data_IF_980813434450
#
_entry.id   IF_980813434450
#
_cell.length_a   1.000
_cell.length_b   1.000
_cell.length_c   1.000
_cell.angle_alpha   90.00
_cell.angle_beta   90.00
_cell.angle_gamma   90.00
#
_symmetry.space_group_name_H-M   'P 1'
#
loop_
_entity.id
_entity.type
_entity.pdbx_description
1 polymer ?
#
# COMPACT_ATOMS: atom_id res chain seq x y z
N UNK A 1 -32.17 25.45 -19.81
CA UNK A 1 -31.69 24.16 -20.31
C UNK A 1 -33.01 23.01 -20.56
N UNK A 2 -33.90 22.98 -19.96
CA UNK A 2 -35.10 22.16 -19.96
C UNK A 2 -35.89 22.36 -21.19
N UNK A 3 -36.14 22.88 -21.89
CA UNK A 3 -36.15 23.47 -23.57
C UNK A 3 -35.50 22.79 -24.60
N UNK A 4 -34.62 22.62 -24.06
CA UNK A 4 -33.12 22.12 -25.16
C UNK A 4 -32.81 20.40 -24.92
N UNK A 5 -33.17 20.15 -24.11
CA UNK A 5 -32.62 18.44 -24.02
C UNK A 5 -33.89 17.71 -23.42
N UNK A 6 -34.65 17.35 -24.01
CA UNK A 6 -35.49 16.02 -24.20
C UNK A 6 -36.16 15.90 -22.41
N UNK A 7 -36.02 14.66 -22.41
CA UNK A 7 -36.35 13.86 -20.77
C UNK A 7 -34.84 13.68 -19.79
N UNK A 8 -34.18 14.51 -19.33
CA UNK A 8 -33.13 14.34 -18.53
C UNK A 8 -33.42 13.51 -16.88
N UNK A 9 -32.77 12.59 -16.35
CA UNK A 9 -32.88 11.95 -15.14
C UNK A 9 -31.44 12.30 -14.45
N UNK A 10 -31.38 12.19 -13.73
CA UNK A 10 -29.95 12.12 -12.55
C UNK A 10 -30.16 10.50 -11.67
N UNK A 11 -28.79 9.88 -12.48
CA UNK A 11 -28.59 8.49 -11.60
C UNK A 11 -27.42 8.62 -11.36
N UNK A 12 -26.97 7.41 -10.47
CA UNK A 12 -25.31 7.00 -10.40
C UNK A 12 -24.87 6.91 -11.25
N UNK A 13 -23.54 6.59 -11.68
CA UNK A 13 -22.48 6.53 -12.87
C UNK A 13 -22.77 4.47 -12.93
N UNK A 14 -23.24 3.80 -11.67
CA UNK A 14 -22.91 2.31 -11.86
C UNK A 14 -23.81 2.41 -10.43
N UNK A 15 -24.13 0.67 -10.31
CA UNK A 15 -24.48 0.17 -9.21
C UNK A 15 -23.87 0.40 -7.91
N UNK A 16 -24.31 1.10 -6.82
CA UNK A 16 -23.45 1.49 -5.90
C UNK A 16 -23.37 0.19 -4.79
N UNK A 17 -23.35 -1.10 -5.30
CA UNK A 17 -22.96 -1.92 -4.50
C UNK A 17 -21.52 -2.59 -4.00
N UNK A 18 -20.41 -1.44 -5.41
CA UNK A 18 -19.24 -1.19 -5.19
C UNK A 18 -18.72 0.15 -4.37
N UNK A 19 -19.54 0.32 -3.43
CA UNK A 19 -19.38 1.45 -2.29
C UNK A 19 -20.03 1.10 -1.30
N UNK A 20 -19.19 1.74 0.09
CA UNK A 20 -19.09 0.55 0.89
C UNK A 20 -21.05 1.63 1.65
N UNK A 21 -21.84 1.29 2.90
CA UNK A 21 -22.85 1.41 2.62
C UNK A 21 -23.50 3.20 3.77
N UNK A 22 -22.51 3.39 4.64
CA UNK A 22 -23.00 4.69 5.38
C UNK A 22 -22.03 5.06 5.76
N UNK A 23 -21.28 6.42 5.31
CA UNK A 23 -20.04 7.58 6.10
C UNK A 23 -20.66 7.93 7.98
N UNK A 24 -21.63 7.47 8.29
CA UNK A 24 -21.77 7.97 9.38
C UNK A 24 -21.80 6.73 10.53
N UNK A 25 -21.25 5.61 10.01
CA UNK A 25 -20.46 4.45 10.71
C UNK A 25 -19.31 4.25 10.87
N UNK A 26 -18.52 5.28 10.41
CA UNK A 26 -17.22 5.48 10.86
C UNK A 26 -16.95 6.34 10.92
N UNK A 27 -16.61 5.86 12.57
CA UNK A 27 -16.57 7.34 14.00
C UNK A 27 -15.17 6.92 14.25
N UNK A 28 -14.34 5.83 13.61
CA UNK A 28 -12.79 6.46 13.85
C UNK A 28 -12.11 7.09 12.85
N UNK A 29 -12.69 7.52 11.53
CA UNK A 29 -12.69 8.56 10.84
C UNK A 29 -12.33 9.89 11.29
N UNK A 30 -11.46 10.65 11.44
CA UNK A 30 -11.72 11.71 11.09
C UNK A 30 -12.73 12.64 10.63
N UNK A 31 -13.80 13.85 11.45
CA UNK A 31 -14.77 14.15 10.82
C UNK A 31 -14.43 15.14 9.76
N UNK A 32 -13.37 15.52 9.48
CA UNK A 32 -13.01 16.45 8.08
C UNK A 32 -12.58 15.49 7.41
N UNK A 33 -12.15 14.50 7.27
CA UNK A 33 -11.93 12.72 6.40
C UNK A 33 -13.03 12.57 5.82
N UNK A 34 -13.87 12.27 7.07
CA UNK A 34 -15.24 11.67 6.74
C UNK A 34 -16.38 12.94 6.15
N UNK A 35 -16.04 13.83 6.07
CA UNK A 35 -16.84 15.04 5.16
C UNK A 35 -16.84 14.85 4.06
N UNK A 36 -15.49 14.17 3.45
CA UNK A 36 -14.94 14.60 2.04
C UNK A 36 -15.94 13.07 1.17
N UNK A 37 -16.39 12.44 2.12
CA UNK A 37 -16.52 10.85 1.65
C UNK A 37 -17.99 11.12 1.58
N UNK A 38 -18.57 10.09 0.31
CA UNK A 38 -19.98 9.53 0.36
C UNK A 38 -20.20 8.40 -0.32
N UNK A 39 -20.75 7.75 0.85
CA UNK A 39 -20.58 6.07 0.98
C UNK A 39 -22.57 5.69 0.00
N UNK A 40 -23.06 4.61 -0.13
CA UNK A 40 -24.48 4.67 -0.60
C UNK A 40 -25.01 4.98 -0.48
N UNK A 41 -25.05 5.72 0.84
CA UNK A 41 -26.74 6.26 1.34
C UNK A 41 -26.53 7.39 1.02
N UNK A 42 -25.45 8.56 1.22
CA UNK A 42 -25.16 9.42 0.93
C UNK A 42 -25.14 9.72 -0.80
N UNK A 43 -24.23 8.86 -1.71
CA UNK A 43 -24.58 8.93 -3.09
C UNK A 43 -25.94 8.86 -3.01
N UNK A 44 -27.30 8.28 -2.20
CA UNK A 44 -28.61 8.82 -2.74
C UNK A 44 -29.06 10.26 -2.71
N UNK A 45 -28.74 10.66 -1.31
CA UNK A 45 -28.96 11.64 -0.96
C UNK A 45 -28.43 13.00 -2.37
N UNK A 46 -27.18 12.77 -2.92
CA UNK A 46 -26.54 13.13 -4.27
C UNK A 46 -27.41 13.20 -5.32
N UNK A 47 -27.75 11.90 -5.45
CA UNK A 47 -28.79 12.19 -6.71
C UNK A 47 -30.23 12.78 -6.51
N UNK A 48 -30.74 12.66 -5.52
CA UNK A 48 -32.22 13.51 -4.92
C UNK A 48 -31.65 14.79 -5.14
N UNK A 49 -30.75 15.44 -4.74
CA UNK A 49 -30.32 16.74 -4.48
C UNK A 49 -30.14 17.61 -5.77
N UNK A 50 -29.70 16.83 -6.38
CA UNK A 50 -29.26 16.91 -8.00
C UNK A 50 -30.42 17.21 -8.91
N UNK A 51 -31.84 16.10 -8.59
CA UNK A 51 -33.11 15.92 -9.40
C UNK A 51 -33.84 17.16 -9.18
N UNK A 52 -33.41 17.32 -7.60
CA UNK A 52 -34.28 18.53 -7.02
C UNK A 52 -33.92 19.65 -7.53
N UNK A 53 -32.62 19.91 -7.44
CA UNK A 53 -32.44 21.21 -8.23
C UNK A 53 -32.53 21.64 -9.80
N UNK A 54 -32.76 20.69 -10.55
CA UNK A 54 -33.05 20.21 -11.93
C UNK A 54 -34.58 20.61 -12.17
N UNK A 55 -35.46 20.26 -11.21
CA UNK A 55 -36.53 20.80 -10.55
C UNK A 55 -36.79 22.60 -10.27
N UNK A 56 -36.10 22.69 -9.32
CA UNK A 56 -35.94 24.21 -8.62
C UNK A 56 -34.53 24.37 -7.65
N UNK A 57 -33.64 25.12 -8.79
CA UNK A 57 -32.38 25.07 -8.32
C UNK A 57 -32.63 26.06 -6.95
N UNK A 58 -33.41 27.07 -6.62
CA UNK A 58 -33.52 27.30 -5.16
C UNK A 58 -33.41 26.51 -3.94
N UNK A 59 -33.99 25.05 -4.09
CA UNK A 59 -34.05 23.72 -3.05
C UNK A 59 -33.43 22.94 -3.08
N UNK A 60 -32.07 23.07 -3.64
CA UNK A 60 -31.27 22.66 -3.35
C UNK A 60 -29.75 23.26 -3.11
N UNK A 61 -29.64 24.89 -2.85
CA UNK A 61 -28.99 25.57 -2.89
C UNK A 61 -27.71 25.64 -2.15
N UNK A 62 -28.85 25.25 -0.78
CA UNK A 62 -27.69 25.11 0.90
C UNK A 62 -26.79 23.78 0.62
N UNK A 63 -27.65 22.75 0.26
CA UNK A 63 -26.45 21.42 0.07
C UNK A 63 -25.35 22.06 -1.21
N UNK A 64 -25.17 22.66 -2.01
CA UNK A 64 -24.67 22.96 -2.88
C UNK A 64 -23.70 23.49 -2.64
N UNK A 65 -23.95 24.71 -1.65
CA UNK A 65 -23.25 25.81 -1.23
C UNK A 65 -22.24 24.99 -0.44
N UNK A 66 -22.72 24.04 0.73
CA UNK A 66 -21.79 23.03 1.46
C UNK A 66 -21.07 22.71 0.89
N UNK A 67 -21.62 21.67 -0.14
CA UNK A 67 -20.51 20.68 -1.16
C UNK A 67 -19.31 21.27 -1.54
N UNK A 68 -19.72 22.47 -2.21
CA UNK A 68 -18.84 23.35 -2.51
C UNK A 68 -17.72 23.83 -1.70
N UNK A 69 -18.04 23.85 -0.03
CA UNK A 69 -17.17 24.46 0.74
C UNK A 69 -15.91 23.81 1.38
N UNK A 70 -16.87 21.98 1.48
CA UNK A 70 -16.44 21.09 1.84
C UNK A 70 -15.31 20.68 0.32
N UNK A 71 -15.72 20.34 -0.87
CA UNK A 71 -14.48 20.24 -2.05
C UNK A 71 -13.07 21.11 -1.60
N UNK A 72 -13.77 22.73 -1.54
CA UNK A 72 -12.59 23.75 -1.56
C UNK A 72 -11.66 23.15 -0.58
N UNK A 73 -12.51 22.95 0.66
CA UNK A 73 -11.56 22.73 1.87
C UNK A 73 -10.84 21.08 1.67
N UNK A 74 -11.14 20.91 1.13
CA UNK A 74 -9.71 19.24 0.95
C UNK A 74 -8.86 19.53 0.08
N UNK A 75 -8.90 20.88 -1.34
CA UNK A 75 -7.47 20.83 -2.06
C UNK A 75 -6.61 21.95 -1.17
N UNK A 76 -6.71 22.24 -0.29
CA UNK A 76 -5.94 22.45 0.92
C UNK A 76 -5.42 22.06 2.38
N UNK A 77 -6.48 20.80 2.53
CA UNK A 77 -5.88 20.29 3.60
C UNK A 77 -4.12 19.62 3.67
N UNK A 78 -4.15 19.68 4.68
CA UNK A 78 -2.78 19.23 5.26
C UNK A 78 -2.73 17.63 4.73
N UNK A 79 -1.27 17.35 4.26
CA UNK A 79 -1.15 15.99 3.86
C UNK A 79 -1.78 15.29 2.42
N UNK A 80 -2.53 16.81 2.15
CA UNK A 80 -3.44 15.90 0.64
C UNK A 80 -2.36 16.81 -0.60
N UNK A 81 -1.38 17.89 -0.47
CA UNK A 81 -0.36 18.15 -1.44
C UNK A 81 0.43 18.43 -0.38
N UNK A 82 1.73 17.48 -0.25
CA UNK A 82 3.19 17.82 0.33
C UNK A 82 4.07 17.59 -0.43
N UNK A 83 4.40 18.92 -0.20
CA UNK A 83 5.99 19.83 -0.80
C UNK A 83 7.23 18.52 -1.03
N UNK A 84 7.17 17.65 0.37
CA UNK A 84 8.65 17.00 0.64
C UNK A 84 8.35 15.65 -0.44
N UNK A 85 6.98 14.98 -0.43
CA UNK A 85 6.97 14.13 -1.60
C UNK A 85 7.15 14.79 -2.68
N UNK A 86 6.50 15.80 -2.98
CA UNK A 86 6.61 16.46 -4.50
C UNK A 86 8.04 16.24 -5.32
N UNK A 87 8.99 17.40 -4.25
CA UNK A 87 10.46 17.83 -4.56
C UNK A 87 11.47 15.97 -4.69
N UNK A 88 10.72 14.68 -3.98
CA UNK A 88 11.47 13.92 -3.80
C UNK A 88 10.94 12.90 -5.05
N UNK A 89 9.67 13.44 -5.56
CA UNK A 89 9.39 12.67 -6.58
C UNK A 89 9.17 12.84 -7.80
N UNK A 90 9.92 14.27 -8.42
CA UNK A 90 10.17 15.11 -9.13
C UNK A 90 12.25 15.19 -9.23
N UNK A 91 12.44 14.31 -8.24
CA UNK A 91 14.10 14.13 -8.35
C UNK A 91 14.09 12.52 -8.73
N UNK A 92 13.13 11.73 -8.97
CA UNK A 92 13.66 10.56 -9.64
C UNK A 92 14.66 10.31 -11.38
N UNK A 93 15.47 9.78 -11.16
CA UNK A 93 15.70 9.33 -12.34
C UNK A 93 15.66 7.98 -13.05
N UNK A 94 16.13 7.76 -14.31
CA UNK A 94 16.18 6.40 -15.13
C UNK A 94 16.79 5.60 -14.23
N UNK A 95 17.95 5.76 -13.52
CA UNK A 95 18.47 4.66 -12.70
C UNK A 95 17.97 4.20 -11.48
N UNK A 96 17.01 4.95 -11.33
CA UNK A 96 16.16 4.86 -9.87
C UNK A 96 15.34 3.85 -10.66
N UNK A 97 14.83 3.42 -11.70
CA UNK A 97 13.97 2.16 -12.54
C UNK A 97 14.87 1.02 -12.65
N UNK A 98 16.09 1.05 -13.05
CA UNK A 98 16.58 0.12 -13.64
C UNK A 98 17.70 -0.77 -12.57
N UNK A 99 17.88 -1.83 -12.95
CA UNK A 99 18.65 -2.92 -12.27
C UNK A 99 19.87 -3.21 -13.10
N UNK A 100 21.24 -3.47 -12.82
CA UNK A 100 22.56 -4.29 -13.60
C UNK A 100 21.54 -5.38 -14.16
N UNK A 101 22.11 -5.78 -15.61
CA UNK A 101 21.90 -6.49 -16.27
C UNK A 101 21.55 -8.00 -15.76
N UNK A 102 20.61 -8.82 -16.36
CA UNK A 102 20.19 -10.20 -15.14
C UNK A 102 21.38 -11.18 -15.45
N UNK A 103 22.35 -11.41 -16.28
CA UNK A 103 23.55 -12.17 -15.86
C UNK A 103 24.59 -11.76 -14.68
N UNK A 104 24.67 -10.50 -14.83
CA UNK A 104 25.23 -10.08 -13.45
C UNK A 104 24.53 -10.23 -12.00
N UNK A 105 23.33 -10.30 -12.37
CA UNK A 105 22.33 -10.34 -11.09
C UNK A 105 22.58 -11.92 -10.50
N UNK A 106 22.22 -12.77 -11.62
CA UNK A 106 21.83 -14.48 -11.72
C UNK A 106 23.14 -14.65 -10.83
N UNK A 107 24.44 -14.60 -11.76
CA UNK A 107 26.01 -14.97 -10.81
C UNK A 107 26.14 -14.20 -9.37
N UNK A 108 26.06 -13.19 -8.82
CA UNK A 108 25.99 -13.12 -7.74
C UNK A 108 24.68 -13.21 -6.75
N UNK A 109 23.09 -13.59 -7.34
CA UNK A 109 22.65 -14.46 -6.69
C UNK A 109 22.93 -15.93 -6.15
N UNK A 110 23.64 -16.72 -7.00
CA UNK A 110 24.02 -18.04 -7.17
C UNK A 110 25.40 -18.39 -6.15
N UNK A 111 26.44 -17.50 -6.21
CA UNK A 111 27.23 -17.65 -5.39
C UNK A 111 26.63 -16.57 -3.79
N UNK A 112 25.82 -16.15 -3.86
CA UNK A 112 25.14 -15.87 -2.27
C UNK A 112 24.12 -16.81 -2.09
N UNK A 113 23.24 -17.22 -2.48
CA UNK A 113 22.10 -18.23 -2.13
C UNK A 113 22.23 -19.96 -2.31
N UNK A 114 23.31 -20.66 -3.01
CA UNK A 114 24.13 -21.84 -3.44
C UNK A 114 22.68 -22.72 -3.19
N UNK A 115 21.95 -22.30 -3.95
CA UNK A 115 20.04 -22.91 -4.64
C UNK A 115 20.18 -23.95 -5.32
N UNK A 116 19.73 -25.34 -4.34
CA UNK A 116 19.81 -26.74 -5.40
C UNK A 116 19.25 -26.50 -6.96
N UNK A 117 19.46 -27.07 -7.86
CA UNK A 117 18.41 -27.63 -8.79
C UNK A 117 17.13 -27.51 -8.69
N UNK A 118 16.12 -26.96 -9.34
CA UNK A 118 14.54 -27.01 -8.78
C UNK A 118 14.52 -26.60 -7.44
N UNK A 119 14.72 -25.00 -6.88
CA UNK A 119 14.68 -25.17 -5.87
C UNK A 119 12.95 -25.18 -5.24
N UNK A 120 12.87 -25.40 -3.95
CA UNK A 120 11.76 -25.40 -3.43
C UNK A 120 11.39 -24.06 -2.52
N UNK A 121 9.86 -23.50 -2.62
CA UNK A 121 9.65 -22.65 -1.51
C UNK A 121 7.84 -22.55 -1.64
N UNK A 122 7.72 -21.62 -0.69
CA UNK A 122 6.03 -21.15 -1.08
C UNK A 122 5.77 -19.71 -1.14
N UNK A 123 4.45 -19.23 -1.07
CA UNK A 123 4.29 -18.10 -1.46
C UNK A 123 4.48 -16.75 -0.85
N UNK A 124 4.43 -17.20 0.51
CA UNK A 124 3.90 -15.78 1.20
C UNK A 124 3.16 -16.80 2.49
N UNK A 125 2.05 -16.59 2.73
CA UNK A 125 1.18 -16.62 4.02
C UNK A 125 0.83 -18.45 4.24
N UNK A 126 0.82 -18.45 5.29
CA UNK A 126 0.50 -20.08 5.77
C UNK A 126 -0.71 -19.36 6.46
N UNK A 127 -1.45 -20.48 6.70
CA UNK A 127 -2.79 -20.81 8.09
C UNK A 127 -3.73 -19.95 8.31
N UNK A 128 -4.19 -19.23 8.45
CA UNK A 128 -4.87 -18.20 9.35
C UNK A 128 -5.75 -19.29 10.38
N UNK A 129 -5.18 -19.19 11.83
CA UNK A 129 -5.74 -19.83 12.74
C UNK A 129 -6.64 -19.43 13.21
N UNK A 130 -7.36 -19.77 13.80
CA UNK A 130 -8.92 -19.57 15.12
C UNK A 130 -7.74 -18.60 16.42
N UNK A 131 -6.77 -19.12 16.75
CA UNK A 131 -5.83 -18.51 17.48
C UNK A 131 -5.15 -16.95 17.29
N UNK A 132 -4.64 -17.39 15.77
CA UNK A 132 -4.40 -15.98 15.07
C UNK A 132 -5.35 -14.94 15.45
N UNK A 133 -6.21 -15.56 14.78
CA UNK A 133 -7.71 -14.16 14.70
C UNK A 133 -8.01 -13.91 16.15
N UNK A 134 -8.25 -14.79 16.77
CA UNK A 134 -8.21 -14.21 18.21
C UNK A 134 -7.13 -13.28 18.84
N UNK A 135 -5.84 -13.79 18.79
CA UNK A 135 -4.93 -12.69 19.49
C UNK A 135 -4.82 -11.36 18.77
N UNK A 136 -5.64 -11.22 17.50
CA UNK A 136 -5.84 -10.10 17.22
C UNK A 136 -7.02 -9.29 16.97
N UNK A 137 -8.23 -10.02 17.41
CA UNK A 137 -9.20 -9.36 18.11
C UNK A 137 -9.05 -8.90 18.93
N UNK A 138 -8.37 -9.58 20.09
CA UNK A 138 -7.98 -9.21 21.69
C UNK A 138 -7.66 -7.87 21.81
N UNK A 139 -6.16 -7.93 21.00
CA UNK A 139 -5.21 -6.88 20.86
C UNK A 139 -6.16 -5.46 20.14
N UNK A 140 -6.61 -5.53 19.41
CA UNK A 140 -7.83 -4.65 18.64
C UNK A 140 -8.79 -3.64 20.07
N UNK A 141 -8.74 -4.96 21.12
CA UNK A 141 -9.75 -4.24 22.35
C UNK A 141 -9.01 -4.13 23.37
N UNK A 142 -8.02 -3.94 23.29
CA UNK A 142 -7.57 -3.95 24.70
C UNK A 142 -7.13 -4.79 25.63
N UNK A 143 -7.62 -6.57 25.55
CA UNK A 143 -7.37 -7.39 26.20
C UNK A 143 -5.97 -7.91 26.04
N UNK A 144 -5.38 -7.78 24.72
CA UNK A 144 -4.16 -7.91 25.04
C UNK A 144 -3.10 -6.80 24.89
N UNK A 145 -1.98 -6.74 25.44
CA UNK A 145 -0.87 -5.44 25.18
C UNK A 145 -0.24 -6.04 23.54
N UNK A 146 0.45 -5.26 23.41
CA UNK A 146 1.16 -5.33 22.36
C UNK A 146 2.15 -6.06 22.33
N UNK A 147 3.12 -5.98 23.65
CA UNK A 147 4.36 -6.77 23.76
C UNK A 147 3.49 -8.46 23.45
N UNK A 148 2.26 -8.40 24.28
CA UNK A 148 1.99 -10.08 24.15
C UNK A 148 1.11 -10.52 22.94
N UNK A 149 0.47 -9.56 22.16
CA UNK A 149 0.21 -10.02 20.66
C UNK A 149 1.78 -10.30 19.79
N UNK A 150 2.57 -9.43 20.06
CA UNK A 150 4.31 -9.30 19.48
C UNK A 150 4.41 -10.52 19.37
N UNK A 151 4.59 -11.24 20.58
CA UNK A 151 4.95 -12.91 21.62
C UNK A 151 4.41 -13.57 20.41
N UNK A 152 3.00 -13.84 20.58
CA UNK A 152 1.76 -14.70 19.84
C UNK A 152 2.28 -14.76 18.41
N UNK A 153 2.78 -13.82 18.07
CA UNK A 153 2.89 -13.71 16.40
C UNK A 153 4.46 -14.02 15.81
N UNK A 154 5.10 -13.92 17.25
CA UNK A 154 6.82 -14.22 16.85
C UNK A 154 6.47 -16.01 17.52
N UNK A 155 5.66 -16.03 18.03
CA UNK A 155 5.74 -18.14 18.28
C UNK A 155 4.83 -18.70 17.23
N UNK A 156 3.88 -18.42 16.45
CA UNK A 156 4.00 -18.73 15.36
C UNK A 156 4.54 -18.96 14.22
N UNK A 157 5.65 -17.61 14.08
CA UNK A 157 6.49 -17.69 13.00
C UNK A 157 7.51 -18.58 13.39
N UNK A 158 8.04 -18.94 14.54
CA UNK A 158 8.96 -20.03 14.69
C UNK A 158 8.38 -21.36 14.71
N UNK A 159 6.91 -21.72 14.85
CA UNK A 159 6.40 -22.80 14.19
C UNK A 159 6.36 -22.91 12.61
N UNK A 160 5.96 -21.93 12.15
CA UNK A 160 6.01 -21.94 10.39
C UNK A 160 7.30 -21.96 10.00
N UNK A 161 8.73 -21.69 10.97
CA UNK A 161 9.68 -21.60 10.05
C UNK A 161 10.29 -23.02 10.12
N UNK A 162 10.17 -23.47 11.94
CA UNK A 162 10.08 -25.17 11.71
C UNK A 162 9.71 -26.09 11.01
N UNK A 163 8.80 -25.64 10.82
CA UNK A 163 7.55 -26.56 9.75
C UNK A 163 8.22 -26.58 8.46
N UNK A 164 9.00 -25.47 7.97
CA UNK A 164 9.50 -25.53 6.36
C UNK A 164 10.71 -26.09 6.74
N UNK A 165 11.20 -25.97 7.96
CA UNK A 165 12.47 -26.76 7.73
C UNK A 165 12.28 -28.22 7.96
N UNK A 166 11.85 -29.13 8.32
CA UNK A 166 11.71 -30.30 8.67
C UNK A 166 10.97 -30.59 7.38
N UNK A 167 10.17 -29.85 6.62
CA UNK A 167 9.49 -30.29 5.74
C UNK A 167 10.51 -30.56 4.16
N UNK A 168 11.78 -29.63 4.57
CA UNK A 168 13.04 -29.67 3.60
C UNK A 168 13.15 -28.43 2.41
N UNK A 169 12.26 -27.81 3.02
CA UNK A 169 11.90 -26.46 1.97
C UNK A 169 13.48 -25.45 1.90
N UNK A 170 13.61 -25.01 0.40
CA UNK A 170 15.17 -24.28 0.25
C UNK A 170 15.28 -23.19 0.76
N UNK A 171 13.90 -22.55 0.24
CA UNK A 171 13.91 -20.90 0.72
C UNK A 171 12.47 -20.46 1.60
N UNK A 172 12.43 -20.28 2.64
CA UNK A 172 11.66 -19.56 3.67
C UNK A 172 10.51 -18.35 3.72
N UNK A 173 9.25 -18.78 3.92
CA UNK A 173 8.72 -17.85 4.23
C UNK A 173 8.33 -17.28 5.90
N UNK A 174 7.98 -16.45 6.63
CA UNK A 174 7.50 -15.90 7.75
C UNK A 174 5.90 -16.43 8.36
N UNK A 175 5.38 -16.43 7.01
CA UNK A 175 3.46 -17.57 7.00
C UNK A 175 3.07 -15.84 7.35
N UNK A 176 3.26 -14.78 7.22
CA UNK A 176 2.53 -13.08 7.69
C UNK A 176 1.11 -13.68 8.68
N UNK A 177 1.56 -14.05 9.88
CA UNK A 177 0.27 -14.20 11.06
C UNK A 177 0.17 -12.70 11.43
N UNK A 178 0.97 -12.16 10.98
CA UNK A 178 0.41 -10.51 11.79
C UNK A 178 -0.32 -9.88 10.85
N UNK A 179 -0.20 -10.30 9.70
CA UNK A 179 -1.23 -9.44 8.61
C UNK A 179 -2.49 -10.14 8.39
N UNK A 180 -3.42 -9.08 8.54
CA UNK A 180 -5.05 -9.79 8.15
C UNK A 180 -5.14 -9.86 7.06
N UNK A 181 -5.25 -8.52 5.93
CA UNK A 181 -4.83 -8.42 4.69
C UNK A 181 -3.60 -7.66 4.57
N UNK A 182 -3.21 -8.26 2.82
CA UNK A 182 -2.24 -7.77 2.10
C UNK A 182 -2.07 -6.13 1.41
N UNK A 183 -3.17 -5.77 1.77
CA UNK A 183 -3.32 -3.82 1.42
C UNK A 183 -3.82 -3.34 2.71
N UNK A 184 -4.91 -3.74 3.74
CA UNK A 184 -4.67 -3.07 4.71
C UNK A 184 -3.66 -3.05 5.55
N UNK A 185 -2.71 -3.58 5.85
CA UNK A 185 -1.88 -4.05 6.67
C UNK A 185 -0.65 -2.81 6.52
N UNK A 186 -0.44 -2.09 5.01
CA UNK A 186 0.35 -1.52 4.15
C UNK A 186 -0.35 -0.31 4.78
N UNK A 187 -1.79 0.18 4.16
CA UNK A 187 -2.70 1.39 4.30
C UNK A 187 -2.44 2.05 6.11
N UNK A 188 -2.57 1.16 6.81
CA UNK A 188 -2.56 1.47 8.47
C UNK A 188 -0.82 1.94 8.92
N UNK A 189 0.11 1.61 7.53
CA UNK A 189 0.99 1.71 8.34
C UNK A 189 1.79 2.99 7.17
N UNK A 190 1.03 3.47 6.38
CA UNK A 190 1.60 4.57 5.61
C UNK A 190 0.65 5.59 5.74
N UNK A 191 1.13 6.98 5.77
CA UNK A 191 0.51 8.58 6.03
C UNK A 191 -0.20 8.56 4.54
N UNK A 192 -0.94 9.38 5.08
CA UNK A 192 -2.21 9.53 3.17
C UNK A 192 -2.77 8.58 3.31
N UNK A 193 -2.76 7.07 3.59
CA UNK A 193 -4.19 6.60 4.14
C UNK A 193 -5.00 6.50 5.30
N UNK A 194 -6.17 6.32 5.46
CA UNK A 194 -7.08 5.96 6.26
C UNK A 194 -7.90 4.11 6.20
N UNK A 195 -8.08 3.67 7.28
CA UNK A 195 -9.04 2.75 6.90
C UNK A 195 -9.90 2.47 7.91
N UNK A 196 -11.48 2.16 7.01
CA UNK A 196 -12.70 1.88 7.77
C UNK A 196 -12.71 1.51 8.44
N UNK A 197 -13.61 1.28 9.51
CA UNK A 197 -13.94 -0.49 10.53
C UNK A 197 -15.32 -1.17 9.58
N UNK A 198 -16.55 -0.10 9.13
CA UNK A 198 -17.64 -0.48 8.67
C UNK A 198 -17.58 -0.60 7.16
N UNK A 199 -16.44 0.05 6.63
CA UNK A 199 -16.52 0.32 4.97
C UNK A 199 -16.56 -1.10 4.24
N UNK A 200 -17.19 -2.15 4.19
CA UNK A 200 -17.28 -3.39 3.71
C UNK A 200 -17.82 -3.08 2.54
N UNK A 201 -17.37 -3.49 1.24
CA UNK A 201 -17.69 -3.75 0.12
C UNK A 201 -17.51 -5.06 -0.37
N UNK A 202 -18.87 -5.80 -1.44
CA UNK A 202 -18.92 -7.58 -1.55
C UNK A 202 -17.81 -7.39 -2.76
N UNK A 203 -16.93 -8.49 -2.45
CA UNK A 203 -16.37 -8.96 -3.37
C UNK A 203 -16.51 -10.21 -4.42
N UNK A 204 -16.75 -11.04 -3.59
CA UNK A 204 -17.46 -12.70 -4.29
C UNK A 204 -17.97 -13.53 -3.17
N UNK A 205 -19.41 -13.68 -3.70
CA UNK A 205 -20.35 -14.12 -2.96
C UNK A 205 -20.82 -13.31 -1.65
N UNK A 206 -20.53 -14.15 -0.44
CA UNK A 206 -20.97 -13.90 0.46
C UNK A 206 -19.29 -12.77 1.71
N UNK A 207 -18.28 -12.95 0.38
CA UNK A 207 -17.02 -12.15 0.88
C UNK A 207 -16.52 -10.84 0.45
N UNK A 208 -16.68 -9.98 1.73
CA UNK A 208 -16.83 -8.77 1.59
C UNK A 208 -15.01 -8.26 1.76
N UNK A 209 -14.29 -7.15 1.09
CA UNK A 209 -13.02 -6.30 1.40
C UNK A 209 -13.68 -5.20 1.95
N UNK A 210 -12.44 -4.63 2.68
CA UNK A 210 -12.80 -3.42 3.45
C UNK A 210 -11.42 -2.37 2.46
N UNK A 211 -11.49 -1.75 1.54
CA UNK A 211 -10.70 -1.30 0.75
C UNK A 211 -10.09 -0.14 1.73
N UNK A 212 -9.04 0.71 1.73
CA UNK A 212 -8.29 1.33 2.29
C UNK A 212 -8.46 2.51 1.44
N UNK A 213 -8.44 4.22 1.90
CA UNK A 213 -8.77 4.71 1.52
C UNK A 213 -7.71 5.71 1.52
N UNK A 214 -7.06 6.04 0.21
CA UNK A 214 -6.03 7.08 0.13
C UNK A 214 -6.47 8.84 -0.25
N UNK A 215 -6.32 9.11 0.46
CA UNK A 215 -6.82 10.86 1.14
C UNK A 215 -5.70 11.59 0.46
N UNK A 216 -4.61 11.40 0.81
CA UNK A 216 -3.48 12.23 0.75
C UNK A 216 -2.50 11.96 0.13
N UNK A 217 -1.22 12.50 -0.23
CA UNK A 217 0.34 12.10 -0.37
C UNK A 217 1.24 11.00 0.19
N UNK A 218 1.51 10.24 -0.11
CA UNK A 218 1.84 9.28 0.74
C UNK A 218 3.55 9.02 1.16
N UNK A 219 3.52 8.88 2.43
CA UNK A 219 5.12 8.82 3.19
C UNK A 219 4.67 7.67 3.85
N UNK A 220 6.41 7.58 4.68
CA UNK A 220 6.22 6.30 5.26
C UNK A 220 7.60 7.03 6.26
N UNK A 221 6.64 6.81 7.86
CA UNK A 221 7.07 6.95 8.55
C UNK A 221 8.46 6.21 9.52
N UNK A 222 7.88 5.40 9.57
CA UNK A 222 8.93 4.09 10.44
C UNK A 222 8.98 2.77 9.30
N UNK A 223 9.59 1.61 9.55
CA UNK A 223 9.72 0.33 8.98
C UNK A 223 8.86 -0.25 9.32
N UNK A 224 7.90 -1.13 8.70
CA UNK A 224 6.63 -1.69 8.25
C UNK A 224 6.84 -2.88 8.87
N UNK A 225 7.71 -3.93 8.09
CA UNK A 225 8.14 -5.30 7.96
C UNK A 225 9.33 -5.99 8.37
N UNK A 226 9.82 -4.68 8.64
CA UNK A 226 11.46 -5.31 8.62
C UNK A 226 11.71 -5.48 9.68
N UNK A 227 11.16 -5.51 11.59
CA UNK A 227 11.04 -6.44 12.59
C UNK A 227 10.77 -8.06 12.47
N UNK A 228 9.67 -8.15 11.89
CA UNK A 228 9.32 -9.50 11.17
C UNK A 228 9.98 -10.51 10.54
N UNK A 229 10.57 -10.18 9.31
CA UNK A 229 11.62 -10.40 8.94
C UNK A 229 13.23 -10.58 9.13
N UNK A 230 13.41 -10.09 9.68
CA UNK A 230 15.03 -9.86 11.06
C UNK A 230 14.48 -11.12 11.73
N UNK A 231 13.52 -11.24 12.43
CA UNK A 231 13.24 -12.09 13.77
C UNK A 231 13.07 -13.62 12.75
N UNK A 232 12.51 -13.97 11.44
CA UNK A 232 11.97 -14.68 10.96
C UNK A 232 13.65 -15.48 10.75
N UNK A 233 13.94 -14.50 9.74
CA UNK A 233 16.06 -14.99 9.53
C UNK A 233 16.52 -15.24 10.92
N UNK A 234 16.26 -15.06 11.76
CA UNK A 234 17.43 -15.15 13.46
C UNK A 234 16.60 -16.62 13.59
N UNK A 235 15.95 -17.13 12.94
CA UNK A 235 15.37 -18.56 13.39
C UNK A 235 15.91 -19.70 12.33
N UNK A 236 16.58 -19.30 11.29
CA UNK A 236 17.02 -19.99 10.03
C UNK A 236 18.67 -19.52 9.58
N UNK A 237 19.33 -20.59 9.02
CA UNK A 237 20.59 -20.25 8.36
C UNK A 237 19.72 -20.07 6.70
N UNK A 238 18.43 -20.95 6.31
CA UNK A 238 18.07 -21.08 5.06
C UNK A 238 17.42 -19.50 4.81
N UNK A 239 17.66 -19.37 3.46
CA UNK A 239 16.79 -17.79 3.07
C UNK A 239 15.52 -17.19 2.73
N UNK A 240 15.48 -16.10 3.66
CA UNK A 240 14.18 -15.65 4.41
C UNK A 240 13.31 -14.75 3.23
N UNK A 241 12.20 -14.90 2.94
CA UNK A 241 11.46 -14.04 1.68
C UNK A 241 10.97 -12.89 2.86
N UNK A 242 11.48 -11.59 2.47
CA UNK A 242 10.58 -10.63 2.85
C UNK A 242 9.58 -10.35 2.18
N UNK A 243 8.87 -9.77 2.79
CA UNK A 243 7.41 -9.55 2.02
C UNK A 243 6.53 -8.64 1.60
N UNK A 244 6.51 -8.39 0.95
CA UNK A 244 5.57 -6.35 0.44
C UNK A 244 4.42 -6.52 -0.90
N UNK A 245 3.79 -6.13 -0.78
CA UNK A 245 2.62 -5.27 -1.60
C UNK A 245 2.99 -4.53 -2.40
N UNK A 246 2.99 -5.05 -3.56
CA UNK A 246 3.37 -4.10 -4.66
C UNK A 246 2.75 -3.13 -4.70
N UNK A 247 3.27 -1.49 -5.22
CA UNK A 247 2.55 -0.39 -4.85
C UNK A 247 1.63 -0.14 -5.97
N UNK A 248 1.43 -0.99 -7.25
CA UNK A 248 -0.29 -1.09 -7.79
C UNK A 248 -0.95 -1.54 -7.12
N UNK A 249 -1.13 -2.77 -6.96
CA UNK A 249 -1.82 -3.46 -5.69
C UNK A 249 -2.71 -2.83 -4.98
N UNK A 250 -1.92 -2.37 -4.12
CA UNK A 250 -1.95 -1.06 -2.86
C UNK A 250 -3.11 -0.06 -3.46
N UNK A 251 -2.93 0.99 -4.93
CA UNK A 251 -3.39 1.92 -5.09
C UNK A 251 -4.71 0.90 -6.00
N UNK A 252 -4.47 0.09 -6.32
CA UNK A 252 -6.48 -0.76 -7.19
C UNK A 252 -6.72 -1.59 -6.42
N UNK A 253 -6.52 -1.75 -4.97
CA UNK A 253 -7.66 -2.28 -4.17
C UNK A 253 -7.88 -1.32 -2.78
N UNK A 254 -7.82 0.27 -3.19
CA UNK A 254 -8.40 0.96 -2.33
C UNK A 254 -8.94 1.90 -3.20
N UNK A 255 -9.58 2.97 -2.34
CA UNK A 255 -10.44 3.85 -3.23
C UNK A 255 -9.17 4.78 -3.19
N UNK A 256 -9.09 5.11 -4.20
CA UNK A 256 -7.86 6.17 -4.93
C UNK A 256 -8.51 7.52 -5.10
N UNK A 257 -7.79 8.96 -5.06
CA UNK A 257 -8.07 9.92 -4.97
C UNK A 257 -8.57 10.26 -6.52
N UNK A 258 -9.50 11.45 -6.48
CA UNK A 258 -9.96 11.86 -7.75
C UNK A 258 -9.65 12.98 -7.88
N UNK A 259 -9.00 14.03 -7.18
CA UNK A 259 -8.15 14.71 -7.66
C UNK A 259 -6.45 14.96 -8.41
N UNK A 260 -6.47 13.72 -8.84
CA UNK A 260 -5.42 13.70 -9.84
C UNK A 260 -5.66 12.59 -10.48
N UNK A 261 -5.05 12.71 -11.90
CA UNK A 261 -5.28 11.66 -12.87
C UNK A 261 -4.67 10.02 -11.93
N UNK A 262 -5.31 9.32 -12.53
CA UNK A 262 -4.94 7.85 -12.13
C UNK A 262 -3.81 7.43 -13.03
N UNK A 263 -3.26 7.64 -13.76
CA UNK A 263 -2.36 7.67 -14.80
C UNK A 263 -0.45 8.87 -14.15
N UNK A 264 -1.38 9.36 -13.49
CA UNK A 264 0.03 10.54 -13.00
C UNK A 264 1.20 9.68 -12.39
N UNK A 265 1.88 9.97 -12.97
CA UNK A 265 3.31 8.75 -12.66
C UNK A 265 4.05 8.44 -10.96
N UNK A 266 3.82 10.53 -10.80
CA UNK A 266 3.98 10.86 -9.05
C UNK A 266 3.16 9.58 -8.09
N UNK A 267 1.71 9.35 -8.79
CA UNK A 267 0.94 8.44 -7.35
C UNK A 267 1.17 6.68 -7.64
N UNK A 268 2.06 6.74 -8.40
CA UNK A 268 2.94 5.10 -8.56
C UNK A 268 4.38 5.67 -8.14
N UNK A 269 5.42 6.47 -8.37
CA UNK A 269 6.43 6.93 -8.08
C UNK A 269 6.38 6.96 -6.21
N UNK A 270 5.79 8.03 -5.84
CA UNK A 270 5.86 8.43 -4.71
C UNK A 270 5.92 7.42 -3.67
N UNK A 271 5.08 5.96 -4.29
CA UNK A 271 4.68 4.84 -3.51
C UNK A 271 6.07 4.57 -4.12
N UNK A 272 6.47 4.10 -4.86
CA UNK A 272 7.98 3.12 -5.35
C UNK A 272 8.92 3.74 -4.16
N UNK A 273 9.22 5.18 -3.87
CA UNK A 273 10.09 6.22 -2.96
C UNK A 273 9.77 5.19 -1.44
N UNK A 274 8.30 5.07 -1.43
CA UNK A 274 7.85 4.74 -0.22
C UNK A 274 8.02 3.05 0.24
N UNK A 275 7.95 2.10 -0.53
CA UNK A 275 8.32 0.92 -0.92
C UNK A 275 9.95 0.44 -1.06
N UNK A 276 10.71 1.10 -1.52
CA UNK A 276 12.25 1.00 -1.90
C UNK A 276 12.65 1.09 -0.36
N UNK A 277 12.61 1.60 0.43
CA UNK A 277 12.95 1.82 1.54
C UNK A 277 12.76 0.95 2.60
N UNK A 278 12.23 -0.42 2.39
CA UNK A 278 11.18 -1.08 3.48
C UNK A 278 12.59 -2.00 2.86
N UNK A 279 12.86 -2.20 1.14
CA UNK A 279 13.72 -3.11 0.63
C UNK A 279 15.09 -2.90 0.92
N UNK A 280 15.80 -1.31 0.81
CA UNK A 280 16.87 -1.30 1.61
C UNK A 280 17.25 -1.30 2.87
N UNK A 281 16.05 -1.56 3.77
CA UNK A 281 16.19 -1.72 5.44
C UNK A 281 16.28 -3.37 5.63
N UNK A 282 15.77 -4.44 4.80
CA UNK A 282 15.65 -5.98 4.97
C UNK A 282 16.98 -6.33 5.18
N UNK A 283 17.89 -6.92 5.91
CA UNK A 283 18.67 -7.00 6.35
C UNK A 283 19.65 -8.06 4.75
N UNK A 284 20.04 -7.26 4.33
CA UNK A 284 21.09 -7.96 3.58
C UNK A 284 21.86 -9.07 4.45
N UNK A 285 21.98 -10.31 3.70
CA UNK A 285 22.86 -11.49 4.18
C UNK A 285 23.84 -11.19 4.38
N UNK A 286 24.06 -11.52 6.19
CA UNK A 286 25.42 -11.77 6.79
C UNK A 286 26.45 -12.16 6.11
N UNK A 287 27.03 -11.98 4.76
CA UNK A 287 28.29 -12.40 4.23
C UNK A 287 28.28 -11.41 3.66
N UNK A 288 28.55 -10.03 3.44
CA UNK A 288 29.47 -8.99 2.78
C UNK A 288 29.47 -7.68 3.08
N UNK A 289 30.40 -6.80 3.06
CA UNK A 289 30.42 -5.92 3.77
C UNK A 289 30.43 -5.06 2.78
N UNK A 290 29.47 -4.37 2.07
CA UNK A 290 29.36 -3.50 1.01
C UNK A 290 29.65 -2.10 1.54
N UNK A 291 31.08 -1.90 1.17
CA UNK A 291 31.47 -0.51 1.59
C UNK A 291 31.81 -0.21 -0.11
N UNK A 292 30.85 0.79 -0.77
CA UNK A 292 31.12 1.25 -1.51
C UNK A 292 32.29 2.33 -1.88
N UNK A 293 33.39 2.08 -2.61
CA UNK A 293 34.77 3.17 -2.61
C UNK A 293 33.86 4.57 -2.96
N UNK A 294 34.33 5.79 -2.53
CA UNK A 294 34.28 6.52 -2.67
C UNK A 294 35.11 7.17 -4.49
N UNK A 295 34.16 7.19 -5.43
CA UNK A 295 34.57 7.95 -6.34
C UNK A 295 35.44 9.00 -6.75
N UNK A 296 36.89 8.69 -6.61
CA UNK A 296 38.08 9.77 -7.04
C UNK A 296 38.44 9.92 -8.23
N UNK A 297 37.80 10.45 -9.09
CA UNK A 297 38.14 11.01 -10.46
C UNK A 297 39.30 11.94 -10.66
N UNK A 298 40.33 11.28 -10.81
CA UNK A 298 41.72 11.74 -11.00
C UNK A 298 42.40 10.50 -12.01
N UNK A 299 41.82 10.72 -13.27
CA UNK A 299 43.06 10.64 -14.30
C UNK A 299 42.43 11.12 -15.69
N UNK A 300 43.31 12.02 -15.90
CA UNK A 300 43.83 12.82 -17.41
C UNK A 300 43.25 12.15 -18.44
N UNK A 301 42.41 12.50 -19.79
CA UNK A 301 42.57 12.25 -20.90
C UNK A 301 43.96 11.92 -21.80
N UNK A 302 43.73 10.86 -22.63
CA UNK A 302 44.49 10.64 -23.40
C UNK A 302 43.61 10.71 -24.86
N UNK A 303 44.06 11.38 -25.98
CA UNK A 303 43.71 11.60 -26.94
C UNK A 303 43.83 10.61 -28.39
N UNK A 304 42.79 10.00 -28.87
CA UNK A 304 43.16 8.92 -29.92
C UNK A 304 44.38 9.25 -31.05
N UNK A 305 45.41 8.26 -31.37
CA UNK A 305 46.35 8.48 -32.53
C UNK A 305 45.42 7.40 -33.78
N UNK A 306 45.58 8.33 -34.79
CA UNK A 306 45.53 7.67 -36.10
C UNK A 306 45.99 6.31 -36.60
N UNK A 307 45.32 5.24 -37.12
CA UNK A 307 45.72 4.56 -37.64
C UNK A 307 46.12 4.52 -39.33
N UNK A 308 46.92 4.52 -39.91
CA UNK A 308 46.71 4.53 -41.52
C UNK A 308 46.54 3.57 -42.03
N UNK A 309 45.21 4.03 -43.49
CA UNK A 309 45.95 4.44 -44.95
C UNK A 309 44.65 5.06 -45.46
#
# INVERSE_FOLDING_TARGET
>A
MKAAAGKLAVSTSTSTQHVPHDTAEETQLSAQLRSWLAFADQKAVEVKTLADYLANPASAKAAIDEASAVIASRATAEGVQRADVRARTAALTEADFNRSEYSVREAAQEAALHLPPLPTTTIGSFPQTSEIRSARARNNKGDLTNEQYEQLMKDEIKRVVELQEELGYDVLVHGEPERNDMVQYFAENLEGFDVTVHGWVQSYGSRCTRPSILWGDVTRSAPITVAWAEYAQSLTNKPMKGMLTGPVTILAWSFVRDDQPLARPPTRWAWRCATKSPISKLPASRSSRWTSPPCANSCRCARPTTQPT
#
